data_IF_011273616939
#
_entry.id   IF_011273616939
#
_cell.length_a   1.000
_cell.length_b   1.000
_cell.length_c   1.000
_cell.angle_alpha   90.00
_cell.angle_beta   90.00
_cell.angle_gamma   90.00
#
_symmetry.space_group_name_H-M   'P 1'
#
loop_
_entity.id
_entity.type
_entity.pdbx_description
1 polymer ?
#
# COMPACT_ATOMS: atom_id res chain seq x y z
N UNK A 1 3.18 21.15 -0.75
CA UNK A 1 3.75 20.23 0.22
C UNK A 1 3.23 20.62 1.94
N UNK A 2 2.47 22.12 1.78
CA UNK A 2 1.87 22.05 3.10
C UNK A 2 0.25 20.82 3.19
N UNK A 3 -0.59 20.64 2.57
CA UNK A 3 -1.25 20.29 2.19
C UNK A 3 -1.25 18.80 2.52
N UNK A 4 -0.07 18.16 1.63
CA UNK A 4 0.32 16.76 1.78
C UNK A 4 0.79 16.42 3.16
N UNK A 5 1.34 17.39 3.75
CA UNK A 5 1.48 16.98 5.20
C UNK A 5 0.51 17.24 6.21
N UNK A 6 -0.70 18.30 5.91
CA UNK A 6 -1.78 18.12 6.52
C UNK A 6 -2.52 16.91 6.23
N UNK A 7 -2.80 16.51 5.28
CA UNK A 7 -3.52 15.02 4.98
C UNK A 7 -2.73 14.06 6.05
N UNK A 8 -1.10 14.19 5.67
CA UNK A 8 -0.79 13.24 6.41
C UNK A 8 -0.79 13.11 7.75
N UNK A 9 -0.81 13.93 8.25
CA UNK A 9 -1.16 14.06 10.07
C UNK A 9 -2.51 14.20 10.09
N UNK A 10 -3.49 14.02 9.49
CA UNK A 10 -5.20 13.68 9.02
C UNK A 10 -5.60 12.48 9.21
N UNK A 11 -4.31 11.55 8.27
CA UNK A 11 -4.58 10.32 8.34
C UNK A 11 -4.44 9.49 9.59
N UNK A 12 -3.23 9.36 9.92
CA UNK A 12 -2.62 9.06 11.37
C UNK A 12 -3.65 9.33 12.48
N UNK A 13 -4.68 10.81 12.75
CA UNK A 13 -5.46 11.18 13.53
C UNK A 13 -6.63 10.24 13.00
N UNK A 14 -7.33 10.46 12.28
CA UNK A 14 -8.98 9.40 11.46
C UNK A 14 -8.09 7.91 12.04
N UNK A 15 -7.08 7.00 11.74
CA UNK A 15 -6.93 5.96 11.41
C UNK A 15 -6.94 5.45 13.32
N UNK A 16 -6.58 6.47 14.26
CA UNK A 16 -6.16 5.99 15.78
C UNK A 16 -7.50 6.27 16.48
N UNK A 17 -8.52 7.57 15.54
CA UNK A 17 -9.96 7.81 16.01
C UNK A 17 -10.70 6.69 15.51
N UNK A 18 -10.93 5.91 14.53
CA UNK A 18 -11.80 5.57 14.14
C UNK A 18 -11.35 3.83 14.63
N UNK A 19 -10.06 2.95 15.02
CA UNK A 19 -10.29 1.94 15.39
C UNK A 19 -8.38 2.38 16.34
N UNK A 20 -8.66 2.34 17.48
CA UNK A 20 -7.28 2.84 18.01
C UNK A 20 -6.76 1.62 18.62
N UNK A 21 -7.36 0.26 18.66
CA UNK A 21 -6.28 -1.15 18.68
C UNK A 21 -5.72 -1.44 17.45
N UNK A 22 -6.68 -1.31 16.35
CA UNK A 22 -5.82 -1.80 14.79
C UNK A 22 -4.67 -0.45 15.20
N UNK A 23 -4.59 0.73 15.30
CA UNK A 23 -3.87 1.37 15.20
C UNK A 23 -2.57 1.37 15.85
N UNK A 24 -2.61 1.12 16.90
CA UNK A 24 -1.34 0.13 17.84
C UNK A 24 -1.28 -0.90 17.22
N UNK A 25 -1.82 -1.54 16.64
CA UNK A 25 -1.03 -2.93 16.09
C UNK A 25 -0.23 -2.45 14.71
N UNK A 26 -0.79 -1.24 13.70
CA UNK A 26 -0.18 -0.79 12.59
C UNK A 26 1.49 -0.32 13.18
N UNK A 27 1.13 1.00 14.81
CA UNK A 27 2.46 1.09 15.18
C UNK A 27 3.26 0.06 15.55
N UNK A 28 3.01 -1.33 15.94
CA UNK A 28 3.65 -2.54 16.35
C UNK A 28 4.82 -3.39 15.37
N UNK A 29 3.53 -3.04 13.71
CA UNK A 29 3.66 -3.75 12.83
C UNK A 29 4.43 -5.51 13.06
N UNK A 30 3.86 -6.14 14.16
CA UNK A 30 4.07 -7.53 14.77
C UNK A 30 3.92 -8.40 13.42
N UNK A 31 5.46 -8.61 12.88
CA UNK A 31 5.81 -9.96 11.97
C UNK A 31 5.78 -11.27 12.21
N UNK A 32 6.18 -10.77 13.85
CA UNK A 32 6.91 -12.63 14.67
C UNK A 32 8.08 -12.10 15.75
N UNK A 33 8.04 -13.00 16.31
CA UNK A 33 9.16 -12.13 17.58
C UNK A 33 10.34 -12.36 16.85
N UNK A 34 10.59 -10.76 16.89
CA UNK A 34 11.90 -10.20 16.27
C UNK A 34 12.24 -8.59 17.22
N UNK A 35 13.59 -8.57 16.96
CA UNK A 35 14.35 -7.05 17.28
C UNK A 35 12.85 -6.08 16.80
N UNK A 36 12.93 -4.98 17.54
CA UNK A 36 12.30 -3.74 17.80
C UNK A 36 12.90 -3.18 16.44
N UNK A 37 13.76 -2.66 16.44
CA UNK A 37 14.47 -2.15 15.29
C UNK A 37 14.35 -2.81 14.09
N UNK A 38 13.47 -3.00 13.61
CA UNK A 38 12.92 -3.44 12.39
C UNK A 38 13.25 -2.26 10.72
N UNK A 39 13.32 -2.81 9.92
CA UNK A 39 13.33 -2.49 8.41
C UNK A 39 12.77 -1.14 8.67
N UNK A 40 12.40 -0.66 9.26
CA UNK A 40 12.03 0.92 9.52
C UNK A 40 13.05 2.02 10.06
N UNK A 41 13.09 1.22 11.78
CA UNK A 41 13.95 2.02 12.24
C UNK A 41 15.26 2.27 11.55
N UNK A 42 16.01 1.18 11.07
CA UNK A 42 17.03 1.19 10.44
C UNK A 42 16.97 2.16 9.22
N UNK A 43 15.88 2.18 8.38
CA UNK A 43 15.44 3.36 7.04
C UNK A 43 15.15 4.50 7.50
N UNK A 44 14.81 4.58 8.95
CA UNK A 44 14.54 6.36 9.76
C UNK A 44 15.92 6.87 9.93
N UNK A 45 17.31 5.82 10.26
CA UNK A 45 18.36 6.00 11.25
C UNK A 45 19.40 6.70 9.66
N UNK A 46 18.94 5.66 9.05
CA UNK A 46 20.05 6.08 7.35
C UNK A 46 19.58 7.21 6.20
N UNK A 47 17.74 6.87 6.96
CA UNK A 47 17.89 8.69 5.54
C UNK A 47 18.43 9.90 6.25
N UNK A 48 18.06 9.85 7.90
CA UNK A 48 19.39 10.82 8.48
C UNK A 48 20.42 10.93 8.17
N UNK A 49 21.04 10.20 8.64
CA UNK A 49 22.40 10.05 7.64
C UNK A 49 23.13 10.46 6.41
N UNK A 50 21.91 10.02 5.08
CA UNK A 50 22.09 10.69 4.27
C UNK A 50 21.34 12.14 3.79
N UNK A 51 20.77 12.30 4.84
CA UNK A 51 20.45 14.00 4.40
C UNK A 51 21.06 14.77 5.77
N UNK A 52 22.08 14.79 6.30
CA UNK A 52 23.18 15.39 6.93
C UNK A 52 24.26 14.99 6.34
N UNK A 53 24.59 14.33 5.28
CA UNK A 53 25.69 13.80 3.99
C UNK A 53 25.37 14.95 2.56
N UNK A 54 23.87 14.96 2.40
CA UNK A 54 23.37 15.45 1.58
C UNK A 54 23.19 16.94 1.67
N UNK A 55 23.01 17.49 3.07
CA UNK A 55 23.24 19.54 3.18
C UNK A 55 25.27 19.39 3.78
N UNK A 56 25.74 18.16 3.56
CA UNK A 56 27.28 18.55 3.88
C UNK A 56 27.86 18.74 2.94
N UNK A 57 27.81 18.25 1.69
CA UNK A 57 28.47 17.81 0.32
C UNK A 57 27.65 18.66 -0.56
N UNK A 58 28.80 19.58 -1.55
CA UNK A 58 28.41 20.46 -3.06
C UNK A 58 28.73 19.74 -3.58
N UNK A 59 28.41 19.89 -5.20
CA UNK A 59 28.38 19.52 -6.64
C UNK A 59 28.15 18.27 -6.74
N UNK A 60 29.03 17.41 -7.34
CA UNK A 60 28.80 15.85 -7.58
C UNK A 60 28.65 15.24 -6.08
N UNK A 61 28.98 15.35 -5.36
CA UNK A 61 28.74 14.74 -4.27
C UNK A 61 27.38 15.12 -3.63
N UNK A 62 27.08 16.05 -3.70
CA UNK A 62 25.97 16.05 -3.37
C UNK A 62 24.74 15.73 -4.03
N UNK A 63 24.87 15.68 -5.36
CA UNK A 63 23.83 14.70 -6.26
C UNK A 63 23.77 13.06 -5.95
N UNK A 64 25.42 13.01 -5.72
CA UNK A 64 25.16 11.42 -5.42
C UNK A 64 24.49 11.05 -4.00
N UNK A 65 24.56 11.99 -3.31
CA UNK A 65 23.81 11.87 -1.72
C UNK A 65 22.31 12.21 -2.15
N UNK A 66 21.60 13.03 -3.06
CA UNK A 66 20.59 12.84 -3.17
C UNK A 66 19.82 12.17 -3.95
N UNK A 67 20.54 11.60 -4.99
CA UNK A 67 20.14 9.93 -5.56
C UNK A 67 20.10 9.26 -4.29
N UNK A 68 21.19 8.85 -3.49
CA UNK A 68 20.82 7.85 -2.87
C UNK A 68 19.51 7.73 -1.48
N UNK A 69 19.68 9.29 -0.98
CA UNK A 69 18.28 9.72 -0.44
C UNK A 69 16.95 9.11 -0.88
N UNK A 70 16.99 10.19 -1.84
CA UNK A 70 15.98 9.37 -2.98
C UNK A 70 15.64 8.40 -3.05
N UNK A 71 16.38 7.76 -3.85
CA UNK A 71 16.28 6.13 -3.92
C UNK A 71 15.88 5.16 -2.77
N UNK A 72 16.84 5.51 -1.51
CA UNK A 72 16.44 4.67 -0.09
C UNK A 72 14.95 4.92 0.67
N UNK A 73 14.67 6.64 -0.01
CA UNK A 73 13.05 6.97 0.18
C UNK A 73 12.36 6.26 -0.22
N UNK A 74 12.21 5.55 -1.52
CA UNK A 74 11.07 4.66 -2.20
C UNK A 74 10.88 3.27 -2.12
N UNK A 75 12.26 2.49 -1.80
CA UNK A 75 12.22 1.43 -1.36
C UNK A 75 12.03 0.60 -0.16
N UNK A 76 11.70 1.66 0.57
CA UNK A 76 11.30 0.75 2.42
C UNK A 76 9.75 0.24 2.42
N UNK A 77 9.63 -0.41 2.53
CA UNK A 77 8.51 -1.89 2.49
C UNK A 77 7.23 -1.67 3.86
N UNK A 78 8.45 -1.40 4.57
CA UNK A 78 7.74 -0.88 5.65
C UNK A 78 6.59 0.47 6.20
N UNK A 79 7.61 1.37 5.15
CA UNK A 79 6.27 2.62 5.22
C UNK A 79 5.53 2.76 4.45
N UNK A 80 5.23 1.84 3.26
CA UNK A 80 4.37 1.48 2.73
C UNK A 80 3.21 0.61 2.80
N UNK A 81 3.38 -0.34 4.20
CA UNK A 81 2.73 -1.51 5.07
C UNK A 81 2.18 -0.50 6.14
N UNK A 82 2.64 0.58 6.73
CA UNK A 82 2.63 1.36 7.43
C UNK A 82 1.12 2.54 7.06
N UNK A 83 1.41 3.13 5.81
CA UNK A 83 0.75 3.87 5.00
C UNK A 83 -0.38 3.37 4.52
N UNK A 84 -0.83 2.20 4.16
CA UNK A 84 -1.78 1.66 3.62
C UNK A 84 -2.46 0.83 4.79
N UNK A 85 -1.91 0.44 5.95
CA UNK A 85 -2.42 0.12 7.46
C UNK A 85 -3.35 1.35 7.86
N UNK A 86 -2.82 2.27 8.11
CA UNK A 86 -3.79 3.72 8.12
C UNK A 86 -4.80 3.58 7.29
N UNK A 87 -4.61 4.12 6.53
CA UNK A 87 -5.54 3.67 5.18
C UNK A 87 -6.84 2.84 5.40
N UNK A 88 -6.57 1.70 5.43
CA UNK A 88 -7.53 0.42 5.96
C UNK A 88 -8.54 0.79 7.40
N UNK A 89 -7.39 1.35 8.62
CA UNK A 89 -8.12 1.57 9.50
C UNK A 89 -8.66 3.17 9.60
N UNK A 90 -8.71 3.78 8.76
CA UNK A 90 -9.43 4.87 8.58
C UNK A 90 -10.84 4.61 7.89
N UNK A 91 -10.97 3.58 6.89
CA UNK A 91 -12.09 2.79 6.10
C UNK A 91 -12.82 2.24 7.17
N UNK A 92 -12.20 1.83 8.49
CA UNK A 92 -13.03 0.94 9.38
C UNK A 92 -12.47 -0.44 8.87
N UNK A 93 -11.36 -0.90 8.45
CA UNK A 93 -10.62 -2.62 8.13
C UNK A 93 -9.55 -2.94 9.48
N UNK A 94 -9.13 -4.12 9.27
CA UNK A 94 -8.45 -4.43 9.83
C UNK A 94 -6.96 -3.52 9.26
N UNK A 95 -5.77 -3.88 10.57
CA UNK A 95 -4.49 -3.24 9.74
C UNK A 95 -3.83 -4.35 9.22
N UNK A 96 -2.48 -4.42 8.01
CA UNK A 96 -2.38 -5.69 7.71
C UNK A 96 -0.48 -5.11 7.73
N UNK A 97 -0.01 -6.25 8.38
CA UNK A 97 1.37 -6.59 8.62
C UNK A 97 2.06 -6.72 6.97
N UNK A 98 1.35 -7.38 6.22
CA UNK A 98 1.53 -7.78 5.09
C UNK A 98 0.20 -7.24 3.43
N UNK A 99 0.76 -5.83 3.79
CA UNK A 99 0.26 -5.37 2.56
C UNK A 99 0.02 -5.17 0.94
N UNK A 100 1.39 -6.35 0.67
CA UNK A 100 1.71 -6.73 -0.44
C UNK A 100 1.83 -8.51 -0.28
N UNK A 101 1.00 -9.21 -1.11
CA UNK A 101 0.39 -10.64 -0.64
C UNK A 101 1.48 -10.89 -2.21
N UNK A 102 2.06 -11.94 -2.13
CA UNK A 102 2.99 -13.24 -2.94
C UNK A 102 1.89 -13.65 -3.38
N UNK A 103 1.59 -14.22 -4.87
CA UNK A 103 0.83 -15.19 -5.41
C UNK A 103 1.78 -15.88 -6.22
N UNK A 104 1.04 -16.96 -6.95
CA UNK A 104 1.77 -18.02 -7.86
C UNK A 104 2.59 -17.18 -9.08
N UNK A 105 2.19 -16.37 -9.86
CA UNK A 105 2.44 -15.23 -10.79
C UNK A 105 3.45 -14.31 -10.00
N UNK A 106 3.26 -14.40 -9.26
CA UNK A 106 4.32 -13.17 -8.51
C UNK A 106 4.90 -13.58 -6.82
N UNK A 107 6.09 -14.57 -7.10
CA UNK A 107 6.94 -14.71 -5.81
C UNK A 107 7.50 -14.12 -5.73
N UNK A 108 7.99 -12.92 -6.59
CA UNK A 108 9.03 -11.75 -6.11
C UNK A 108 9.15 -10.93 -5.49
N UNK A 109 9.98 -10.57 -4.70
CA UNK A 109 9.64 -8.66 -4.29
C UNK A 109 9.21 -7.59 -5.27
N UNK A 110 8.20 -7.07 -5.02
CA UNK A 110 7.68 -6.07 -5.50
C UNK A 110 8.62 -4.86 -5.65
N UNK A 111 8.60 -4.31 -7.19
CA UNK A 111 9.16 -2.96 -7.50
C UNK A 111 8.72 -2.24 -7.01
N UNK A 112 9.48 -1.12 -6.43
CA UNK A 112 8.87 0.11 -6.12
C UNK A 112 7.59 0.80 -6.91
N UNK A 113 7.34 0.98 -8.42
CA UNK A 113 6.74 1.64 -8.69
C UNK A 113 5.06 0.74 -8.43
N UNK A 114 5.34 -0.77 -7.96
CA UNK A 114 4.30 -1.48 -7.70
C UNK A 114 3.49 -1.56 -6.76
N UNK A 115 4.19 -0.96 -5.95
CA UNK A 115 4.17 -0.72 -4.04
C UNK A 115 3.44 0.38 -3.92
N UNK A 116 3.72 1.67 -4.53
CA UNK A 116 3.12 2.85 -5.24
C UNK A 116 2.04 3.18 -5.37
N UNK A 117 1.53 1.98 -6.54
CA UNK A 117 0.37 1.52 -7.57
C UNK A 117 -0.84 1.41 -6.37
N UNK A 118 -0.16 0.07 -5.65
CA UNK A 118 -1.14 -0.39 -4.41
C UNK A 118 -1.51 0.21 -3.34
N UNK A 119 -0.13 1.06 -2.85
CA UNK A 119 -0.98 2.03 -2.12
C UNK A 119 -1.95 3.53 -2.55
N UNK A 120 -1.27 4.15 -3.53
CA UNK A 120 -1.68 4.92 -4.44
C UNK A 120 -3.57 4.92 -5.10
N UNK A 121 -4.22 3.46 -5.08
CA UNK A 121 -5.58 2.93 -4.77
C UNK A 121 -6.24 3.25 -3.68
N UNK A 122 -5.53 2.60 -2.19
CA UNK A 122 -5.89 2.80 -1.23
C UNK A 122 -6.39 4.08 -0.69
N UNK A 123 -5.31 5.12 -0.83
CA UNK A 123 -4.82 6.56 -0.55
C UNK A 123 -6.24 7.05 -1.47
N UNK A 124 -6.60 6.74 -2.47
CA UNK A 124 -7.59 7.49 -3.19
C UNK A 124 -9.36 7.10 -2.62
N UNK A 125 -9.27 5.63 -2.10
CA UNK A 125 -10.43 4.99 -1.66
C UNK A 125 -10.58 6.52 0.04
N UNK A 126 -9.19 6.49 0.61
CA UNK A 126 -9.47 7.71 1.91
C UNK A 126 -9.46 8.59 1.51
N UNK A 127 -9.78 9.45 0.21
CA UNK A 127 -9.74 10.97 -0.42
C UNK A 127 -8.41 11.83 0.19
N UNK A 128 -7.05 11.01 0.22
CA UNK A 128 -5.73 11.64 0.26
C UNK A 128 -5.11 11.90 -0.75
N UNK A 129 -5.70 12.92 -1.92
CA UNK A 129 -5.18 13.13 -3.00
C UNK A 129 -4.33 13.77 -3.12
N UNK A 130 -3.46 14.56 -1.73
CA UNK A 130 -2.79 15.27 -1.80
C UNK A 130 -0.99 14.32 -1.26
N UNK A 131 -1.37 13.39 -0.27
CA UNK A 131 -0.24 12.17 -0.65
C UNK A 131 -0.73 11.53 -2.11
N UNK A 132 -1.31 11.34 -2.46
CA UNK A 132 -1.03 10.36 -4.06
C UNK A 132 -0.57 11.21 -4.74
N UNK A 133 -0.80 12.62 -4.90
CA UNK A 133 -0.34 13.35 -6.19
C UNK A 133 1.29 13.74 -5.48
N UNK A 134 2.07 13.43 -4.35
CA UNK A 134 2.99 13.27 -3.79
C UNK A 134 3.79 12.38 -4.53
N UNK A 135 3.29 11.32 -4.54
CA UNK A 135 3.67 10.02 -4.99
C UNK A 135 3.90 10.13 -6.51
N UNK A 136 2.87 10.47 -7.44
CA UNK A 136 2.90 11.28 -8.97
C UNK A 136 4.12 11.72 -9.46
N UNK A 137 3.92 12.99 -8.72
CA UNK A 137 5.10 13.68 -9.08
C UNK A 137 6.46 13.55 -8.59
N UNK A 138 6.61 12.84 -7.47
CA UNK A 138 8.11 13.10 -7.25
C UNK A 138 8.83 11.53 -7.06
N UNK A 139 8.31 10.23 -7.96
CA UNK A 139 8.97 9.22 -8.25
C UNK A 139 8.87 8.92 -9.64
N UNK A 140 10.21 8.72 -9.91
CA UNK A 140 11.07 8.81 -11.00
C UNK A 140 11.79 7.74 -10.76
N UNK A 141 11.27 6.77 -11.59
CA UNK A 141 11.70 5.58 -11.51
C UNK A 141 13.15 5.43 -12.58
N UNK A 142 13.34 6.39 -13.66
CA UNK A 142 14.93 6.30 -14.06
C UNK A 142 15.65 7.24 -13.93
N UNK A 143 15.54 8.13 -12.27
CA UNK A 143 16.66 8.54 -11.52
C UNK A 143 17.32 7.43 -10.66
N UNK A 144 16.08 6.54 -10.00
CA UNK A 144 16.25 5.78 -9.34
C UNK A 144 17.45 4.33 -9.89
N UNK A 145 17.62 4.04 -11.07
CA UNK A 145 17.04 2.79 -11.86
C UNK A 145 18.67 3.47 -12.75
N UNK A 146 18.72 4.29 -13.22
CA UNK A 146 19.78 4.91 -13.67
C UNK A 146 21.29 5.21 -12.31
N UNK A 147 21.18 5.84 -11.34
CA UNK A 147 21.56 5.45 -10.32
C UNK A 147 22.53 4.22 -9.61
N UNK A 148 21.70 3.26 -9.17
CA UNK A 148 21.95 2.19 -8.94
C UNK A 148 22.65 1.23 -9.91
N UNK A 149 22.10 1.33 -11.18
CA UNK A 149 23.10 0.54 -12.46
C UNK A 149 24.11 1.64 -13.25
N UNK A 150 24.47 2.89 -12.08
CA UNK A 150 25.70 3.25 -12.36
C UNK A 150 25.47 3.73 -13.88
N UNK A 151 24.45 3.91 -14.75
CA UNK A 151 23.72 4.40 -15.89
C UNK A 151 23.83 6.02 -16.02
N UNK A 152 24.81 6.60 -15.65
CA UNK A 152 24.43 8.24 -15.57
C UNK A 152 25.61 8.57 -15.70
N UNK A 153 25.81 9.87 -16.00
CA UNK A 153 27.05 11.10 -15.48
C UNK A 153 26.71 12.30 -15.01
N UNK A 154 27.58 12.76 -14.32
CA UNK A 154 27.44 13.82 -13.80
C UNK A 154 28.32 15.15 -14.17
N UNK A 155 27.28 16.63 -14.50
CA UNK A 155 28.44 17.40 -14.76
C UNK A 155 28.29 18.20 -13.67
N UNK A 156 28.69 19.67 -13.22
CA UNK A 156 28.39 20.63 -12.26
C UNK A 156 27.05 20.74 -12.06
N UNK A 157 26.30 21.32 -12.80
CA UNK A 157 24.86 21.47 -12.45
C UNK A 157 23.67 20.42 -13.28
N UNK A 158 24.05 19.34 -14.24
CA UNK A 158 23.39 18.28 -14.63
C UNK A 158 23.44 16.80 -14.53
N UNK A 159 22.32 15.88 -14.37
CA UNK A 159 22.12 14.77 -14.27
C UNK A 159 21.66 14.09 -15.42
N UNK A 160 23.06 13.55 -16.61
CA UNK A 160 22.65 12.38 -17.67
C UNK A 160 22.13 10.96 -17.47
N UNK A 161 21.03 10.65 -18.16
CA UNK A 161 20.71 9.45 -17.97
C UNK A 161 21.11 8.84 -19.33
N UNK A 162 21.69 7.40 -18.95
CA UNK A 162 22.02 6.44 -20.18
C UNK A 162 20.92 4.91 -19.74
N UNK A 163 20.69 4.04 -20.68
CA UNK A 163 20.19 3.00 -20.09
C UNK A 163 18.93 2.90 -19.77
N UNK A 164 18.06 4.23 -20.11
CA UNK A 164 16.82 3.84 -18.17
C UNK A 164 15.79 4.96 -19.64
N UNK A 165 14.93 4.79 -19.45
CA UNK A 165 13.56 5.55 -19.62
C UNK A 165 14.09 7.12 -19.45
N UNK A 166 13.52 8.09 -21.14
CA UNK A 166 13.48 9.20 -20.49
C UNK A 166 12.80 9.62 -19.57
N UNK A 167 13.11 10.73 -18.88
CA UNK A 167 12.23 11.33 -17.45
C UNK A 167 11.09 12.84 -18.18
N UNK A 168 10.03 12.81 -17.75
CA UNK A 168 9.46 13.19 -18.23
C UNK A 168 8.90 14.63 -17.50
N UNK A 169 9.85 15.70 -18.76
CA UNK A 169 9.63 16.69 -17.78
C UNK A 169 8.70 17.89 -18.39
N UNK A 170 7.88 18.86 -17.97
CA UNK A 170 6.92 19.42 -18.26
C UNK A 170 6.61 18.79 -19.67
N UNK A 171 5.83 17.58 -19.51
CA UNK A 171 5.42 16.77 -20.69
C UNK A 171 6.33 16.00 -21.86
N UNK A 172 7.79 16.93 -21.82
CA UNK A 172 8.73 16.37 -22.77
C UNK A 172 9.56 15.52 -22.12
N UNK A 173 10.20 13.97 -22.82
CA UNK A 173 11.42 13.32 -22.18
C UNK A 173 12.37 13.72 -22.70
N UNK A 174 12.90 13.83 -21.51
CA UNK A 174 14.32 14.21 -21.88
C UNK A 174 15.27 13.11 -21.06
N UNK A 175 16.54 12.87 -21.78
CA UNK A 175 17.42 11.92 -20.64
C UNK A 175 18.63 13.11 -20.09
N UNK A 176 18.42 13.74 -19.86
CA UNK A 176 18.97 14.81 -19.11
C UNK A 176 18.40 15.76 -18.42
N UNK A 177 18.74 15.97 -16.83
CA UNK A 177 18.19 17.28 -16.24
C UNK A 177 19.29 18.42 -15.49
N UNK A 178 18.81 19.81 -15.29
CA UNK A 178 19.26 20.14 -13.97
C UNK A 178 19.02 19.64 -12.70
N UNK A 179 20.04 19.28 -11.88
CA UNK A 179 20.27 18.69 -10.25
C UNK A 179 19.62 19.97 -9.81
N UNK A 180 19.38 21.46 -9.77
CA UNK A 180 19.47 22.52 -8.67
C UNK A 180 17.67 22.73 -9.64
N UNK A 181 17.17 22.90 -10.62
CA UNK A 181 16.46 23.20 -10.58
C UNK A 181 14.85 22.00 -10.32
N UNK A 182 15.71 20.68 -10.57
CA UNK A 182 14.57 19.44 -11.19
C UNK A 182 15.22 18.75 -9.20
N UNK A 183 16.31 17.72 -9.53
CA UNK A 183 16.90 16.52 -8.42
C UNK A 183 16.30 17.36 -6.70
N UNK A 184 17.10 18.39 -6.82
CA UNK A 184 16.87 18.90 -5.16
C UNK A 184 15.75 19.57 -4.61
N UNK A 185 14.98 19.96 -5.69
CA UNK A 185 13.36 20.42 -4.80
C UNK A 185 12.76 19.02 -4.77
N UNK A 186 12.96 17.86 -5.26
CA UNK A 186 12.75 16.64 -5.51
C UNK A 186 12.77 16.52 -4.00
N UNK A 187 14.05 16.36 -4.34
CA UNK A 187 14.79 15.65 -2.48
C UNK A 187 14.41 16.26 -1.45
N UNK A 188 14.28 17.72 -1.21
CA UNK A 188 13.59 18.27 -0.28
C UNK A 188 12.28 18.36 -0.17
N UNK A 189 11.18 18.28 -0.97
CA UNK A 189 10.24 18.01 -0.33
C UNK A 189 10.36 15.88 -0.01
N UNK A 190 10.94 14.81 -0.74
CA UNK A 190 10.87 13.89 -0.36
C UNK A 190 11.59 14.08 1.41
N UNK A 191 12.64 14.95 1.55
CA UNK A 191 12.85 15.09 3.16
C UNK A 191 11.95 15.62 3.85
N UNK A 192 11.16 16.68 3.41
CA UNK A 192 9.44 17.11 4.38
C UNK A 192 8.50 16.00 4.66
N UNK A 193 8.83 15.13 3.56
CA UNK A 193 7.41 14.25 3.89
C UNK A 193 8.11 13.03 4.96
N UNK A 194 9.05 12.60 5.23
CA UNK A 194 10.00 11.62 5.53
C UNK A 194 9.73 12.64 6.97
N UNK A 195 10.61 13.54 7.21
CA UNK A 195 10.78 13.97 8.31
C UNK A 195 9.01 13.98 9.16
N UNK A 196 7.80 14.81 8.17
CA UNK A 196 6.27 14.18 8.87
C UNK A 196 6.32 13.27 8.82
N UNK A 197 6.67 12.16 8.42
CA UNK A 197 5.97 11.04 8.52
C UNK A 197 6.78 10.25 9.76
N UNK A 198 7.96 10.09 10.04
CA UNK A 198 9.12 9.59 11.18
C UNK A 198 8.34 10.59 12.65
N UNK A 199 8.35 12.01 12.68
CA UNK A 199 8.02 12.73 13.68
C UNK A 199 6.29 12.04 14.30
N UNK A 200 5.86 12.21 13.23
CA UNK A 200 4.66 11.69 13.43
C UNK A 200 4.08 10.42 13.88
N UNK A 201 4.84 8.89 13.41
CA UNK A 201 5.19 7.67 13.69
C UNK A 201 5.78 7.53 14.71
N UNK A 202 6.55 8.29 15.44
CA UNK A 202 7.45 8.25 16.77
C UNK A 202 6.73 8.52 17.69
N UNK A 203 6.00 9.86 17.39
CA UNK A 203 5.21 10.72 18.59
C UNK A 203 3.89 9.92 18.71
N UNK A 204 3.24 9.47 17.79
CA UNK A 204 2.36 8.36 17.96
C UNK A 204 2.51 7.28 19.09
N UNK A 205 3.92 6.71 18.66
CA UNK A 205 4.52 5.68 19.78
C UNK A 205 4.85 6.62 21.02
N UNK A 206 5.55 7.30 21.30
CA UNK A 206 5.52 8.41 22.40
C UNK A 206 4.37 8.80 23.00
N UNK A 207 3.19 8.60 22.77
CA UNK A 207 2.23 9.15 22.93
C UNK A 207 1.15 8.00 24.09
N UNK A 208 1.92 6.93 24.20
CA UNK A 208 1.16 5.96 25.33
C UNK A 208 2.24 5.50 26.65
N UNK A 209 2.11 6.98 27.00
CA UNK A 209 2.92 6.83 28.57
C UNK A 209 2.10 6.27 29.70
N UNK A 210 1.24 6.24 29.94
CA UNK A 210 0.77 5.13 30.93
C UNK A 210 -0.38 3.96 30.17
N UNK A 211 -0.65 3.22 31.00
CA UNK A 211 -1.97 2.11 31.01
C UNK A 211 -2.88 2.34 30.47
N UNK A 212 -3.54 2.03 30.15
CA UNK A 212 -4.89 2.39 29.22
C UNK A 212 -5.83 1.09 28.83
N UNK A 213 -6.66 1.11 29.15
CA UNK A 213 -8.04 0.15 28.47
C UNK A 213 -8.61 0.92 27.52
N UNK A 214 -8.87 0.04 26.51
CA UNK A 214 -9.66 0.36 25.42
C UNK A 214 -10.82 -0.60 24.77
N UNK A 215 -11.67 -0.29 24.02
CA UNK A 215 -12.62 -1.63 23.09
C UNK A 215 -11.28 -1.64 21.74
N UNK A 216 -11.54 -3.19 21.10
CA UNK A 216 -10.74 -3.44 20.63
C UNK A 216 -11.15 -5.33 20.15
N UNK A 217 -11.32 -5.53 18.73
CA UNK A 217 -11.93 -7.10 18.43
C UNK A 217 -10.61 -7.73 18.63
N UNK A 218 -10.99 -9.13 19.32
CA UNK A 218 -10.05 -9.81 19.70
C UNK A 218 -10.24 -11.47 19.75
N UNK A 219 -11.26 -12.00 18.97
CA UNK A 219 -11.31 -11.76 17.63
C UNK A 219 -12.92 -11.27 17.96
N UNK A 220 -13.44 -10.64 18.95
CA UNK A 220 -14.55 -10.50 19.14
C UNK A 220 -14.39 -9.03 20.43
N UNK A 221 -15.32 -8.55 19.73
CA UNK A 221 -15.23 -7.07 20.73
C UNK A 221 -14.83 -7.31 22.34
N UNK A 222 -14.31 -6.67 22.87
CA UNK A 222 -13.44 -6.77 24.11
C UNK A 222 -12.89 -5.83 24.76
N UNK A 223 -12.40 -5.71 26.39
CA UNK A 223 -11.26 -4.84 26.74
C UNK A 223 -9.98 -4.95 26.50
N UNK A 224 -9.08 -4.28 25.96
CA UNK A 224 -7.66 -4.34 25.66
C UNK A 224 -6.82 -3.64 26.72
N UNK A 225 -5.79 -3.93 27.14
CA UNK A 225 -5.09 -3.36 27.88
C UNK A 225 -3.88 -3.08 27.74
N UNK A 226 -3.58 -1.70 27.07
CA UNK A 226 -2.70 -0.83 25.98
C UNK A 226 -1.97 -0.88 27.34
N UNK A 227 -0.89 -1.22 27.01
CA UNK A 227 0.82 -1.25 27.97
C UNK A 227 1.61 0.03 27.44
N UNK A 228 1.63 1.39 28.82
CA UNK A 228 2.16 2.13 28.11
C UNK A 228 3.58 2.01 29.67
N UNK A 229 5.02 3.54 28.98
CA UNK A 229 6.12 3.73 29.43
C UNK A 229 6.54 4.73 29.42
N UNK A 230 7.41 5.36 29.90
CA UNK A 230 8.37 6.54 29.57
C UNK A 230 8.90 6.54 28.19
N UNK A 231 9.58 5.44 27.87
CA UNK A 231 9.68 5.39 26.91
C UNK A 231 8.46 5.21 25.37
N UNK A 232 7.25 5.58 25.89
CA UNK A 232 5.60 5.19 25.00
C UNK A 232 5.46 3.75 24.78
N UNK A 233 4.48 3.20 24.04
CA UNK A 233 4.17 2.38 23.88
C UNK A 233 4.57 0.91 24.27
N UNK A 234 4.07 -0.19 24.87
CA UNK A 234 5.15 -1.29 25.03
C UNK A 234 4.55 -2.32 25.15
N UNK A 235 3.15 -2.24 24.35
CA UNK A 235 2.38 -3.30 23.81
C UNK A 235 0.88 -3.10 24.20
N UNK A 236 0.06 -4.56 24.44
CA UNK A 236 -1.17 -4.91 24.71
C UNK A 236 -0.97 -6.41 25.41
N UNK A 237 -2.29 -6.30 25.96
CA UNK A 237 -2.90 -7.43 26.84
C UNK A 237 -4.35 -7.55 27.08
N UNK A 238 -4.55 -8.90 26.70
CA UNK A 238 -6.02 -9.20 26.06
C UNK A 238 -6.37 -10.23 27.52
N UNK A 239 -6.99 -9.79 28.32
CA UNK A 239 -7.31 -11.07 29.28
C UNK A 239 -8.14 -12.38 28.99
N UNK A 240 -7.98 -13.56 29.40
CA UNK A 240 -8.59 -14.70 29.53
C UNK A 240 -9.12 -15.01 27.79
N UNK A 241 -8.13 -15.44 27.22
CA UNK A 241 -7.86 -15.14 25.64
C UNK A 241 -7.65 -17.07 25.17
N UNK A 242 -6.84 -17.66 25.82
CA UNK A 242 -7.14 -18.73 26.15
C UNK A 242 -7.18 -19.63 26.71
N UNK A 243 -7.52 -21.02 26.45
CA UNK A 243 -7.52 -22.03 27.67
C UNK A 243 -6.65 -23.33 27.93
N UNK A 244 -6.14 -23.34 28.73
CA UNK A 244 -4.76 -24.40 28.91
C UNK A 244 -4.95 -24.85 29.98
N UNK A 245 -5.39 -26.33 29.73
CA UNK A 245 -5.82 -27.24 30.74
C UNK A 245 -6.98 -27.07 31.58
N UNK A 246 -7.77 -26.49 31.34
CA UNK A 246 -9.19 -25.79 31.82
C UNK A 246 -8.92 -24.48 32.48
N UNK A 247 -7.90 -23.77 32.58
CA UNK A 247 -7.32 -22.77 32.80
C UNK A 247 -6.95 -21.54 31.80
N UNK A 248 -7.58 -20.35 32.21
CA UNK A 248 -7.76 -19.46 31.25
C UNK A 248 -5.99 -18.59 31.40
N UNK A 249 -5.76 -18.40 29.80
CA UNK A 249 -4.81 -17.52 30.16
C UNK A 249 -4.98 -16.58 29.15
N UNK A 250 -3.83 -15.34 29.11
CA UNK A 250 -3.54 -13.75 28.34
C UNK A 250 -3.04 -14.31 27.66
N UNK A 251 -3.17 -13.26 26.15
CA UNK A 251 -3.10 -12.83 25.34
C UNK A 251 -2.02 -12.06 25.26
N UNK A 252 -0.99 -11.69 24.84
CA UNK A 252 -0.28 -10.41 24.57
C UNK A 252 0.75 -10.35 23.28
N UNK A 253 0.95 -8.84 23.21
CA UNK A 253 2.14 -8.40 22.43
C UNK A 253 3.24 -7.64 23.38
N UNK A 254 4.09 -7.94 23.95
CA UNK A 254 4.74 -6.77 24.66
C UNK A 254 6.48 -6.49 24.54
N UNK A 255 7.09 -5.73 24.34
CA UNK A 255 8.27 -5.35 24.30
C UNK A 255 9.41 -5.48 25.43
N UNK A 256 10.20 -6.79 24.98
CA UNK A 256 11.34 -6.88 26.17
C UNK A 256 12.51 -6.22 26.22
N UNK A 257 12.58 -5.46 27.24
CA UNK A 257 13.89 -4.79 26.83
C UNK A 257 15.08 -5.39 27.22
N UNK A 258 15.45 -6.49 27.83
CA UNK A 258 16.81 -7.64 28.05
C UNK A 258 16.65 -7.90 26.35
N UNK A 259 16.26 -8.36 25.91
CA UNK A 259 16.18 -8.54 24.69
C UNK A 259 16.12 -8.04 23.38
N UNK A 260 15.83 -6.83 23.84
CA UNK A 260 15.56 -5.93 22.28
C UNK A 260 14.20 -5.93 21.40
N UNK A 261 13.08 -7.11 21.93
CA UNK A 261 12.33 -7.88 21.04
C UNK A 261 11.01 -7.39 21.05
N UNK A 262 9.85 -7.20 20.23
CA UNK A 262 8.52 -7.81 20.27
C UNK A 262 8.77 -9.33 21.10
N UNK A 263 7.80 -9.50 22.37
CA UNK A 263 7.40 -11.15 22.18
C UNK A 263 5.94 -10.53 22.27
N UNK A 264 5.36 -12.38 21.70
CA UNK A 264 4.26 -12.73 22.02
C UNK A 264 3.48 -13.78 22.70
N UNK A 265 2.46 -13.84 23.33
CA UNK A 265 2.56 -15.44 24.29
C UNK A 265 0.78 -15.19 23.61
N UNK A 266 0.58 -16.54 23.27
CA UNK A 266 -0.91 -17.30 23.02
C UNK A 266 -1.90 -16.38 22.31
N UNK A 267 -0.67 -15.81 21.07
CA UNK A 267 -1.35 -15.25 19.65
C UNK A 267 -1.14 -16.38 18.31
N UNK A 268 -2.19 -16.77 18.23
CA UNK A 268 -2.20 -17.45 17.22
C UNK A 268 -2.06 -16.43 15.83
N UNK A 269 -1.40 -16.61 15.27
CA UNK A 269 -1.39 -15.67 13.87
C UNK A 269 -1.63 -17.13 12.79
N UNK A 270 -2.63 -17.47 12.78
CA UNK A 270 -3.21 -18.45 11.47
C UNK A 270 -3.18 -17.65 10.07
N UNK A 271 -2.00 -17.33 9.56
CA UNK A 271 -1.85 -17.10 8.33
C UNK A 271 -3.29 -17.33 7.43
N UNK A 272 -3.67 -18.39 7.55
CA UNK A 272 -4.79 -18.85 6.44
C UNK A 272 -5.93 -18.32 6.96
N UNK A 273 -6.08 -17.41 8.12
CA UNK A 273 -7.24 -17.09 8.90
C UNK A 273 -6.79 -15.30 8.77
N UNK A 274 -6.51 -15.04 8.95
CA UNK A 274 -5.65 -13.70 8.38
C UNK A 274 -6.02 -13.25 6.77
N UNK A 275 -5.06 -13.98 6.11
CA UNK A 275 -5.42 -13.71 4.83
C UNK A 275 -6.85 -14.05 4.60
N UNK A 276 -7.75 -14.54 5.04
CA UNK A 276 -9.30 -15.21 4.32
C UNK A 276 -10.21 -13.42 5.31
N UNK A 277 -9.78 -12.56 6.33
CA UNK A 277 -10.39 -11.37 6.73
C UNK A 277 -9.84 -10.51 5.49
N UNK A 278 -8.59 -10.88 5.11
CA UNK A 278 -8.17 -9.12 4.45
C UNK A 278 -8.76 -9.52 3.03
N UNK A 279 -8.76 -10.40 2.39
CA UNK A 279 -9.44 -11.11 1.41
C UNK A 279 -10.89 -10.57 1.58
N UNK A 280 -11.31 -11.01 2.51
CA UNK A 280 -13.17 -10.75 2.94
C UNK A 280 -13.10 -9.13 2.62
N UNK A 281 -12.59 -8.34 3.41
CA UNK A 281 -12.40 -6.74 3.23
C UNK A 281 -12.22 -5.94 2.15
N UNK A 282 -11.24 -6.71 1.58
CA UNK A 282 -10.67 -5.93 0.27
C UNK A 282 -11.58 -6.51 -0.88
N UNK A 283 -12.40 -7.66 -0.68
CA UNK A 283 -13.59 -7.86 -1.41
C UNK A 283 -15.03 -7.01 -1.48
N UNK A 284 -15.10 -6.43 0.04
CA UNK A 284 -16.15 -5.79 0.65
C UNK A 284 -16.30 -4.18 0.03
N UNK A 285 -14.66 -3.93 0.14
CA UNK A 285 -14.28 -2.76 -0.47
C UNK A 285 -14.68 -2.58 -2.36
N UNK A 286 -14.23 -3.27 -2.53
CA UNK A 286 -14.71 -3.46 -4.24
C UNK A 286 -16.01 -3.46 -4.40
N UNK A 287 -17.02 -4.20 -3.46
CA UNK A 287 -18.68 -4.32 -3.56
C UNK A 287 -19.27 -3.02 -3.46
N UNK A 288 -18.46 -1.94 -3.14
CA UNK A 288 -19.11 -0.66 -2.73
C UNK A 288 -18.48 0.24 -3.83
N UNK A 289 -17.34 -0.06 -4.67
CA UNK A 289 -17.09 0.78 -5.56
C UNK A 289 -17.90 0.54 -6.53
N UNK A 290 -18.16 1.87 -7.02
CA UNK A 290 -19.10 1.95 -8.59
C UNK A 290 -18.49 1.21 -10.05
N UNK A 291 -16.99 1.49 -10.09
CA UNK A 291 -16.13 1.30 -10.74
C UNK A 291 -14.59 0.84 -10.41
N UNK A 292 -14.13 -0.07 -11.46
CA UNK A 292 -12.55 0.32 -11.66
C UNK A 292 -12.38 0.39 -13.08
N UNK A 293 -10.64 0.32 -12.64
CA UNK A 293 -9.76 -0.10 -14.05
C UNK A 293 -9.19 -1.19 -14.16
N UNK A 294 -9.09 -2.04 -15.65
CA UNK A 294 -8.57 -2.95 -16.09
C UNK A 294 -7.21 -2.93 -15.75
N UNK A 295 -6.81 -1.97 -15.11
CA UNK A 295 -5.12 -1.97 -14.62
C UNK A 295 -4.87 -1.71 -13.46
N UNK A 296 -6.22 -1.56 -12.85
CA UNK A 296 -6.05 -1.77 -11.08
C UNK A 296 -5.26 -2.76 -10.15
N UNK A 297 -3.93 -2.39 -10.56
CA UNK A 297 -3.17 -3.73 -9.92
C UNK A 297 -3.26 -4.31 -8.35
N UNK A 298 -4.05 -3.37 -7.98
CA UNK A 298 -4.69 -4.67 -6.74
C UNK A 298 -5.65 -5.23 -6.46
N UNK A 299 -6.81 -4.64 -7.40
CA UNK A 299 -7.67 -5.47 -7.81
C UNK A 299 -7.26 -7.16 -8.52
N UNK A 300 -6.34 -7.02 -9.39
CA UNK A 300 -5.96 -7.92 -10.00
C UNK A 300 -4.78 -8.97 -9.40
N UNK A 301 -4.03 -8.38 -8.63
CA UNK A 301 -3.58 -9.13 -7.50
C UNK A 301 -4.30 -9.99 -6.49
N UNK A 302 -5.49 -9.53 -5.86
CA UNK A 302 -6.62 -9.83 -5.47
C UNK A 302 -7.50 -10.98 -6.18
N UNK A 303 -7.62 -10.90 -7.41
CA UNK A 303 -7.88 -12.03 -7.59
C UNK A 303 -7.55 -12.87 -8.14
N UNK A 304 -6.11 -12.45 -8.81
CA UNK A 304 -5.07 -14.01 -8.67
C UNK A 304 -4.98 -14.89 -7.56
N UNK A 305 -5.01 -13.95 -5.96
CA UNK A 305 -5.05 -14.72 -4.80
C UNK A 305 -6.25 -15.70 -4.24
N UNK A 306 -7.39 -15.17 -5.00
CA UNK A 306 -8.81 -15.84 -4.87
C UNK A 306 -8.38 -16.91 -5.77
N UNK A 307 -8.21 -16.75 -6.75
CA UNK A 307 -7.78 -18.17 -7.51
C UNK A 307 -6.95 -18.88 -7.50
N UNK A 308 -5.72 -18.78 -6.87
CA UNK A 308 -4.89 -19.54 -6.26
C UNK A 308 -5.57 -20.31 -5.69
N UNK A 309 -6.61 -19.69 -4.27
CA UNK A 309 -7.01 -20.28 -2.91
C UNK A 309 -8.03 -21.52 -3.46
N UNK A 310 -8.93 -21.09 -4.67
CA UNK A 310 -9.97 -21.58 -5.14
C UNK A 310 -11.30 -22.22 -4.00
N UNK A 311 -11.38 -21.03 -3.54
CA UNK A 311 -12.39 -21.38 -2.24
C UNK A 311 -13.60 -20.67 -2.73
N UNK A 312 -14.84 -21.27 -2.92
CA UNK A 312 -16.15 -20.90 -3.56
C UNK A 312 -16.77 -19.61 -3.46
N UNK A 313 -16.92 -19.28 -1.76
CA UNK A 313 -17.31 -18.00 -1.39
C UNK A 313 -16.52 -16.87 -2.16
N UNK A 314 -15.40 -16.53 -2.00
CA UNK A 314 -14.41 -15.90 -2.62
C UNK A 314 -14.61 -16.08 -3.98
N UNK A 315 -14.46 -17.21 -4.83
CA UNK A 315 -14.50 -17.24 -6.26
C UNK A 315 -15.65 -16.94 -6.50
N UNK A 316 -16.72 -16.88 -5.84
CA UNK A 316 -18.22 -16.51 -6.23
C UNK A 316 -18.19 -15.03 -6.36
N UNK A 317 -17.82 -14.35 -5.53
CA UNK A 317 -18.13 -13.14 -4.89
C UNK A 317 -16.52 -11.93 -6.36
N UNK A 318 -15.78 -13.45 -6.68
CA UNK A 318 -14.84 -12.28 -7.31
C UNK A 318 -15.44 -12.33 -8.90
N UNK A 319 -16.54 -13.45 -9.35
CA UNK A 319 -16.89 -13.53 -10.54
C UNK A 319 -17.37 -12.59 -10.68
N UNK A 320 -18.71 -12.21 -9.48
CA UNK A 320 -19.95 -11.32 -9.63
C UNK A 320 -19.13 -9.35 -9.70
N UNK A 321 -17.87 -9.50 -8.93
CA UNK A 321 -17.58 -8.16 -9.16
C UNK A 321 -17.17 -8.03 -10.62
N UNK A 322 -16.48 -8.67 -11.00
CA UNK A 322 -15.58 -8.99 -12.90
C UNK A 322 -17.03 -8.81 -13.77
N UNK A 323 -17.83 -9.31 -13.30
CA UNK A 323 -19.51 -9.13 -14.05
C UNK A 323 -19.54 -7.56 -14.07
N UNK A 324 -19.87 -6.56 -12.28
CA UNK A 324 -20.75 -6.01 -12.10
C UNK A 324 -19.90 -4.54 -12.97
N UNK A 325 -18.36 -5.17 -12.60
CA UNK A 325 -18.04 -3.41 -13.36
C UNK A 325 -17.42 -4.04 -15.18
N UNK A 326 -17.51 -4.81 -15.66
CA UNK A 326 -17.66 -5.23 -16.97
C UNK A 326 -19.24 -4.68 -17.42
N UNK A 327 -20.38 -4.78 -16.85
CA UNK A 327 -21.76 -3.96 -17.02
C UNK A 327 -21.59 -2.86 -17.20
N UNK A 328 -20.73 -2.00 -15.94
CA UNK A 328 -21.06 -0.89 -15.48
C UNK A 328 -20.19 -0.08 -17.10
N UNK A 329 -19.33 -0.29 -17.32
CA UNK A 329 -18.84 -0.13 -19.11
C UNK A 329 -19.60 -0.38 -19.78
N UNK A 330 -19.84 -1.67 -19.76
CA UNK A 330 -20.60 -2.10 -20.92
C UNK A 330 -22.58 -0.90 -21.21
N UNK A 331 -23.12 -0.50 -20.06
CA UNK A 331 -23.69 0.41 -19.89
C UNK A 331 -23.15 1.65 -20.45
N UNK A 332 -22.23 2.12 -19.98
CA UNK A 332 -21.28 2.75 -20.46
C UNK A 332 -21.63 3.09 -21.84
N UNK A 333 -21.04 2.29 -22.93
CA UNK A 333 -20.52 1.87 -24.34
C UNK A 333 -21.87 2.37 -24.59
N UNK A 334 -23.17 1.35 -24.45
CA UNK A 334 -24.56 1.45 -24.73
C UNK A 334 -25.31 2.95 -24.86
N UNK A 335 -24.89 3.77 -24.00
CA UNK A 335 -25.09 5.01 -23.75
C UNK A 335 -24.02 6.12 -24.71
N UNK A 336 -22.91 5.61 -25.27
CA UNK A 336 -22.10 6.98 -25.74
C UNK A 336 -22.33 6.84 -27.00
N UNK A 337 -22.58 8.44 -27.55
CA UNK A 337 -22.97 8.90 -28.34
C UNK A 337 -21.95 9.29 -29.35
N UNK A 338 -20.55 9.18 -29.01
CA UNK A 338 -19.65 9.60 -30.23
C UNK A 338 -19.21 7.98 -31.08
N UNK A 339 -19.05 8.13 -32.01
CA UNK A 339 -19.24 6.95 -33.26
C UNK A 339 -18.04 6.15 -32.73
N UNK A 340 -16.85 6.96 -33.18
CA UNK A 340 -15.41 7.00 -32.58
C UNK A 340 -14.85 6.01 -31.24
N UNK A 341 -15.45 7.25 -29.93
CA UNK A 341 -15.45 6.38 -28.79
C UNK A 341 -16.58 4.93 -28.27
N UNK A 342 -17.40 4.85 -29.42
CA UNK A 342 -18.42 3.69 -29.06
C UNK A 342 -17.52 2.46 -29.59
N UNK A 343 -17.17 2.54 -30.76
CA UNK A 343 -16.13 1.76 -31.95
C UNK A 343 -14.98 1.06 -30.70
N UNK A 344 -14.16 2.14 -29.68
CA UNK A 344 -13.32 1.74 -29.26
C UNK A 344 -13.25 0.97 -28.01
N UNK A 345 -14.61 1.23 -27.19
CA UNK A 345 -15.10 0.82 -25.96
C UNK A 345 -14.90 -0.77 -25.87
N UNK A 346 -15.35 -1.62 -27.16
CA UNK A 346 -15.72 -2.76 -26.37
C UNK A 346 -14.13 -3.51 -26.24
N UNK A 347 -13.31 -3.35 -26.76
CA UNK A 347 -12.28 -3.51 -26.51
C UNK A 347 -11.53 -4.03 -25.09
N UNK A 348 -12.05 -2.51 -24.21
CA UNK A 348 -11.56 -2.48 -22.96
C UNK A 348 -12.80 -3.07 -22.39
N UNK A 349 -14.21 -3.94 -22.44
CA UNK A 349 -15.16 -4.57 -21.40
C UNK A 349 -14.91 -5.91 -21.90
N UNK A 350 -14.51 -6.71 -23.39
CA UNK A 350 -14.15 -7.84 -23.72
C UNK A 350 -13.80 -8.28 -22.46
N UNK A 351 -12.39 -8.08 -22.09
CA UNK A 351 -11.24 -8.87 -21.16
C UNK A 351 -12.11 -9.34 -19.96
N UNK A 352 -13.47 -8.00 -19.21
CA UNK A 352 -13.93 -8.25 -18.48
C UNK A 352 -14.55 -9.81 -18.11
N UNK A 353 -15.30 -9.84 -19.06
CA UNK A 353 -16.44 -10.73 -19.55
C UNK A 353 -15.66 -11.83 -19.77
N UNK A 354 -14.54 -11.91 -20.44
CA UNK A 354 -13.80 -13.46 -21.06
C UNK A 354 -12.89 -14.21 -19.81
N UNK A 355 -12.72 -12.74 -18.96
CA UNK A 355 -12.07 -13.31 -17.55
C UNK A 355 -13.10 -13.55 -16.47
N UNK A 356 -14.24 -13.29 -16.58
CA UNK A 356 -15.97 -13.88 -15.49
C UNK A 356 -16.01 -15.32 -16.42
N UNK A 357 -16.01 -15.52 -17.80
CA UNK A 357 -16.33 -16.79 -18.16
C UNK A 357 -15.33 -18.15 -18.19
N UNK A 358 -14.00 -17.73 -18.06
CA UNK A 358 -12.51 -18.65 -17.97
C UNK A 358 -12.55 -19.04 -16.26
N UNK A 359 -12.74 -18.11 -15.60
CA UNK A 359 -12.64 -18.29 -14.03
C UNK A 359 -14.35 -18.83 -13.43
N UNK A 360 -14.80 -18.52 -14.15
CA UNK A 360 -16.62 -19.21 -13.61
C UNK A 360 -17.07 -20.69 -13.61
N UNK A 361 -17.42 -20.90 -12.28
CA UNK A 361 -18.12 -22.42 -11.84
C UNK A 361 -19.33 -22.37 -11.47
N UNK A 362 -19.48 -20.76 -10.98
CA UNK A 362 -20.49 -20.52 -9.92
C UNK A 362 -22.02 -19.79 -10.01
N UNK A 363 -21.92 -19.24 -11.24
CA UNK A 363 -22.86 -18.23 -11.85
C UNK A 363 -23.62 -19.00 -13.54
N UNK A 364 -24.38 -18.85 -14.01
CA UNK A 364 -25.19 -19.28 -15.29
C UNK A 364 -24.37 -18.53 -15.89
N UNK A 365 -23.88 -18.97 -16.98
CA UNK A 365 -23.23 -18.43 -17.99
C UNK A 365 -23.32 -17.89 -19.29
N UNK A 366 -24.56 -18.06 -19.03
CA UNK A 366 -25.48 -17.33 -20.49
C UNK A 366 -25.73 -15.82 -20.82
N UNK A 367 -25.48 -15.27 -20.07
CA UNK A 367 -25.44 -13.98 -20.11
C UNK A 367 -24.39 -13.32 -20.48
N UNK A 368 -23.05 -13.71 -19.41
CA UNK A 368 -21.89 -13.50 -19.84
C UNK A 368 -21.33 -13.96 -21.69
N UNK A 369 -21.53 -15.08 -21.98
CA UNK A 369 -21.22 -15.46 -22.73
C UNK A 369 -22.61 -14.84 -24.41
N UNK A 370 -23.90 -14.54 -23.86
CA UNK A 370 -24.15 -13.55 -24.48
C UNK A 370 -23.91 -12.23 -25.18
N UNK A 371 -23.25 -11.54 -23.67
CA UNK A 371 -22.12 -10.42 -23.76
C UNK A 371 -20.93 -10.48 -24.63
N UNK A 372 -20.32 -11.58 -24.44
CA UNK A 372 -19.09 -11.69 -25.22
C UNK A 372 -19.28 -11.72 -26.75
N UNK A 373 -20.24 -12.50 -27.43
CA UNK A 373 -20.72 -12.37 -28.40
C UNK A 373 -20.99 -11.31 -29.15
N UNK A 374 -21.76 -10.18 -28.24
CA UNK A 374 -22.83 -8.99 -29.09
C UNK A 374 -21.10 -8.11 -28.99
N UNK A 375 -20.38 -8.16 -27.62
CA UNK A 375 -18.69 -7.19 -28.22
C UNK A 375 -17.95 -7.71 -29.32
N UNK A 376 -17.81 -8.97 -29.47
CA UNK A 376 -17.01 -9.74 -30.60
C UNK A 376 -17.77 -9.01 -32.01
N UNK A 377 -18.99 -9.30 -32.03
CA UNK A 377 -19.11 -9.01 -33.56
C UNK A 377 -19.19 -7.32 -33.62
N UNK A 378 -19.30 -6.52 -32.60
CA UNK A 378 -19.25 -5.36 -32.68
C UNK A 378 -17.42 -4.62 -33.30
N UNK A 379 -16.86 -5.83 -32.84
CA UNK A 379 -15.43 -5.12 -33.05
C UNK A 379 -15.33 -5.86 -34.60
N UNK A 380 -15.60 -6.83 -34.98
CA UNK A 380 -15.52 -7.06 -36.47
C UNK A 380 -16.24 -6.64 -37.84
N UNK A 381 -17.25 -5.76 -37.06
CA UNK A 381 -17.99 -4.36 -38.40
C UNK A 381 -17.26 -3.13 -38.35
N UNK A 382 -15.95 -3.05 -37.89
CA UNK A 382 -15.20 -1.89 -37.96
C UNK A 382 -14.07 -2.66 -38.91
#
# INVERSE_FOLDING_TARGET
MDETLLELEGLFSEAKSTNEFEFILTLINFKGMDTKYDTLYEWFDAIEMYKELYFSFDGKKKTRMACLLYSTFFENSDFYNILGSLCNVSLGYHSSSYFFWKTKKQDRLLGTGEKINLVSEILNDCNKKNILQFFDNEHHAAIRNSFFHAAYSLTDNAYNLYDTEAIRIEGVGRYYFDVNEFLYPIVEKVIAFFDAFKKLFLGSFAAYTQDKTIKGYFPNLRDIEIKGGPDGLKGFVVKNTAQFYGEWSDSWILYDKNYDMWQAMNIRINLGDKEAIEIDERLTRYEKKPKINISDVEFNNLGDKIIDRNLDKEMRRLVELIIKFGDKKYEDWKAETNPFRKASLPKDILPFYQKADLINKHIDPKEIRARIKELTESLQKQ
#
